data_IF_859422555339
#
_entry.id   IF_859422555339
#
_cell.length_a   1.000
_cell.length_b   1.000
_cell.length_c   1.000
_cell.angle_alpha   90.00
_cell.angle_beta   90.00
_cell.angle_gamma   90.00
#
_symmetry.space_group_name_H-M   'P 1'
#
loop_
_entity.id
_entity.type
_entity.pdbx_description
1 polymer ?
#
# COMPACT_ATOMS: atom_id res chain seq x y z
N UNK A 1 -14.76 -14.36 -35.89
CA UNK A 1 -15.31 -13.19 -34.67
C UNK A 1 -14.43 -13.95 -33.41
N UNK A 2 -14.63 -13.35 -32.10
CA UNK A 2 -13.50 -14.11 -30.89
C UNK A 2 -14.70 -14.59 -30.29
N UNK A 3 -14.38 -15.68 -29.43
CA UNK A 3 -15.01 -16.40 -28.26
C UNK A 3 -15.50 -14.89 -27.61
N UNK A 4 -16.99 -14.94 -27.03
CA UNK A 4 -17.62 -13.47 -26.29
C UNK A 4 -17.02 -14.54 -24.71
N UNK A 5 -16.74 -13.47 -23.84
CA UNK A 5 -16.42 -13.53 -22.70
C UNK A 5 -17.87 -14.05 -21.96
N UNK A 6 -17.63 -15.03 -21.20
CA UNK A 6 -18.42 -15.58 -20.21
C UNK A 6 -19.03 -14.33 -19.40
N UNK A 7 -20.21 -13.92 -18.88
CA UNK A 7 -20.63 -12.99 -17.60
C UNK A 7 -20.36 -12.93 -16.49
N UNK A 8 -19.94 -11.57 -15.83
CA UNK A 8 -19.32 -11.91 -14.36
C UNK A 8 -20.10 -11.58 -13.35
N UNK A 9 -21.02 -12.37 -12.76
CA UNK A 9 -21.45 -11.48 -11.19
C UNK A 9 -20.74 -11.24 -10.36
N UNK A 10 -20.90 -8.96 -10.05
CA UNK A 10 -19.85 -9.02 -9.12
C UNK A 10 -20.31 -9.41 -7.46
N UNK A 11 -20.94 -9.95 -7.41
CA UNK A 11 -21.88 -10.34 -5.95
C UNK A 11 -20.69 -11.89 -5.69
N UNK A 12 -20.14 -12.62 -6.30
CA UNK A 12 -19.82 -14.03 -6.13
C UNK A 12 -18.19 -13.98 -5.60
N UNK A 13 -17.71 -12.80 -5.38
CA UNK A 13 -16.57 -12.60 -4.59
C UNK A 13 -15.79 -11.54 -5.10
N UNK A 14 -14.38 -10.91 -4.11
CA UNK A 14 -13.76 -9.88 -4.15
C UNK A 14 -13.33 -9.83 -5.55
N UNK A 15 -12.73 -11.05 -6.32
CA UNK A 15 -11.75 -11.14 -7.32
C UNK A 15 -12.67 -11.67 -8.57
N UNK A 16 -14.17 -11.71 -8.60
CA UNK A 16 -14.76 -11.60 -9.35
C UNK A 16 -15.41 -10.23 -9.28
N UNK A 17 -15.47 -9.43 -8.32
CA UNK A 17 -15.71 -7.98 -8.71
C UNK A 17 -14.71 -7.48 -9.30
N UNK A 18 -13.39 -7.43 -8.58
CA UNK A 18 -12.14 -6.77 -9.11
C UNK A 18 -12.34 -7.27 -10.31
N UNK A 19 -12.63 -8.35 -11.27
CA UNK A 19 -12.50 -7.97 -12.89
C UNK A 19 -13.83 -7.55 -13.76
N UNK A 20 -15.01 -7.71 -12.77
CA UNK A 20 -16.29 -7.23 -13.50
C UNK A 20 -15.54 -5.65 -13.68
N UNK A 21 -15.28 -4.89 -13.19
CA UNK A 21 -14.79 -3.62 -12.76
C UNK A 21 -13.18 -3.39 -13.68
N UNK A 22 -12.59 -4.65 -13.68
CA UNK A 22 -11.79 -4.32 -15.07
C UNK A 22 -11.94 -4.04 -16.19
N UNK A 23 -13.09 -5.06 -16.29
CA UNK A 23 -13.53 -5.06 -17.87
C UNK A 23 -14.59 -3.32 -18.08
N UNK A 24 -14.84 -3.34 -16.98
CA UNK A 24 -15.91 -2.04 -16.69
C UNK A 24 -14.95 -0.75 -17.05
N UNK A 25 -13.43 -1.09 -16.81
CA UNK A 25 -12.55 0.16 -16.84
C UNK A 25 -12.33 -0.13 -19.07
N UNK A 26 -12.18 -1.23 -19.19
CA UNK A 26 -12.29 -1.39 -20.64
C UNK A 26 -13.22 -0.89 -21.28
N UNK A 27 -14.27 -1.00 -21.07
CA UNK A 27 -15.61 -0.32 -21.60
C UNK A 27 -15.58 1.29 -21.99
N UNK A 28 -15.24 1.58 -20.48
CA UNK A 28 -15.32 3.07 -20.63
C UNK A 28 -14.11 3.76 -21.41
N UNK A 29 -13.14 2.76 -21.69
CA UNK A 29 -12.11 3.11 -22.83
C UNK A 29 -12.48 2.76 -24.42
N UNK A 30 -13.28 2.18 -24.49
CA UNK A 30 -13.97 2.21 -26.29
C UNK A 30 -14.03 0.58 -26.27
N UNK A 31 -14.07 0.29 -25.37
CA UNK A 31 -14.46 -1.73 -25.48
C UNK A 31 -12.89 -2.16 -26.53
N UNK A 32 -11.28 -1.76 -26.26
CA UNK A 32 -10.63 -2.40 -26.99
C UNK A 32 -10.61 -3.91 -26.87
N UNK A 33 -10.51 -4.24 -28.41
CA UNK A 33 -9.97 -5.92 -27.81
C UNK A 33 -8.68 -6.11 -27.37
N UNK A 34 -8.79 -7.37 -27.13
CA UNK A 34 -7.78 -7.87 -26.44
C UNK A 34 -6.34 -7.72 -27.17
N UNK A 35 -6.90 -8.23 -28.55
CA UNK A 35 -5.54 -7.59 -29.93
C UNK A 35 -4.86 -6.68 -29.57
N UNK A 36 -6.24 -5.49 -29.50
CA UNK A 36 -5.77 -4.44 -29.61
C UNK A 36 -4.96 -3.81 -28.29
N UNK A 37 -5.15 -4.45 -27.14
CA UNK A 37 -4.55 -4.09 -26.03
C UNK A 37 -3.35 -5.16 -26.02
N UNK A 38 -3.17 -5.72 -26.90
CA UNK A 38 -1.43 -6.48 -26.82
C UNK A 38 -0.68 -6.14 -27.69
N UNK A 39 -1.46 -5.09 -28.67
CA UNK A 39 -0.22 -4.31 -29.58
C UNK A 39 -0.13 -3.23 -29.21
N UNK A 40 -0.74 -2.74 -27.74
CA UNK A 40 -0.26 -1.24 -27.20
C UNK A 40 0.22 -1.90 -25.74
N UNK A 41 0.84 -3.26 -25.47
CA UNK A 41 1.55 -4.12 -24.35
C UNK A 41 2.42 -4.83 -24.41
N UNK A 42 3.37 -5.14 -23.16
CA UNK A 42 4.38 -6.60 -23.90
C UNK A 42 3.71 -7.52 -23.33
N UNK A 43 2.24 -7.46 -23.46
CA UNK A 43 1.45 -9.20 -22.84
C UNK A 43 0.91 -9.39 -23.79
N UNK A 44 0.71 -11.01 -23.98
CA UNK A 44 -0.26 -11.68 -25.19
C UNK A 44 -1.77 -11.33 -24.90
N UNK A 45 -2.55 -11.38 -26.01
CA UNK A 45 -4.07 -11.41 -25.84
C UNK A 45 -4.54 -12.64 -24.67
N UNK A 46 -4.25 -13.63 -24.51
CA UNK A 46 -4.95 -14.56 -24.06
C UNK A 46 -4.35 -14.39 -22.35
N UNK A 47 -3.02 -13.63 -22.22
CA UNK A 47 -2.93 -13.21 -20.83
C UNK A 47 -4.01 -11.94 -20.15
N UNK A 48 -3.76 -10.95 -21.08
CA UNK A 48 -4.65 -9.86 -21.11
C UNK A 48 -6.88 -10.64 -20.93
N UNK A 49 -6.98 -11.30 -22.06
CA UNK A 49 -8.37 -11.76 -21.54
C UNK A 49 -8.23 -12.83 -20.00
N UNK A 50 -7.55 -13.69 -19.53
CA UNK A 50 -7.06 -14.46 -18.32
C UNK A 50 -7.26 -13.39 -17.63
N UNK A 51 -6.68 -11.99 -17.14
CA UNK A 51 -6.27 -11.22 -16.33
C UNK A 51 -7.93 -10.53 -15.92
N UNK A 52 -8.59 -10.34 -17.20
CA UNK A 52 -10.10 -10.14 -16.83
C UNK A 52 -11.05 -10.99 -16.70
N UNK A 53 -10.72 -12.28 -16.33
CA UNK A 53 -11.26 -13.55 -16.11
C UNK A 53 -12.31 -14.30 -15.35
N UNK A 54 -11.95 -13.42 -13.89
CA UNK A 54 -12.43 -13.21 -12.88
C UNK A 54 -11.96 -14.28 -12.16
N UNK A 55 -11.29 -15.78 -12.55
CA UNK A 55 -10.62 -16.36 -12.10
C UNK A 55 -9.38 -16.58 -10.83
N UNK A 56 -8.88 -15.03 -10.84
CA UNK A 56 -7.49 -14.91 -10.32
C UNK A 56 -7.02 -13.63 -10.39
N UNK A 57 -6.69 -12.72 -9.36
CA UNK A 57 -5.97 -11.29 -9.84
C UNK A 57 -5.22 -11.41 -10.60
N UNK A 58 -4.81 -10.88 -11.53
CA UNK A 58 -3.97 -10.39 -12.27
C UNK A 58 -2.70 -9.84 -11.49
N UNK A 59 -1.56 -10.52 -12.17
CA UNK A 59 -0.24 -10.08 -11.76
C UNK A 59 -0.01 -8.65 -11.81
N UNK A 60 0.23 -7.47 -10.67
CA UNK A 60 0.63 -6.25 -10.92
C UNK A 60 1.09 -6.02 -11.90
N UNK A 61 1.95 -6.34 -12.69
CA UNK A 61 3.05 -6.11 -14.36
C UNK A 61 1.42 -5.99 -15.19
N UNK A 62 0.71 -7.34 -15.55
CA UNK A 62 -0.10 -7.62 -16.14
C UNK A 62 -1.51 -6.31 -15.67
N UNK A 63 -1.54 -5.85 -14.74
CA UNK A 63 -2.27 -5.07 -14.00
C UNK A 63 -2.63 -3.44 -14.86
N UNK A 64 -0.99 -3.05 -13.85
CA UNK A 64 -0.47 -2.02 -14.75
C UNK A 64 -0.17 -1.69 -16.28
N UNK A 65 -0.59 -2.71 -17.04
CA UNK A 65 -0.10 -2.53 -18.49
C UNK A 65 -1.65 -2.00 -18.85
N UNK A 66 -2.07 -3.24 -18.23
CA UNK A 66 -3.72 -3.05 -18.86
C UNK A 66 -4.16 -2.14 -18.59
N UNK A 67 -4.38 -1.54 -17.17
CA UNK A 67 -5.04 -0.03 -16.91
C UNK A 67 -4.44 0.92 -17.38
N UNK A 68 -3.01 1.02 -17.94
CA UNK A 68 -2.45 2.25 -18.73
C UNK A 68 -3.07 2.22 -20.08
N UNK A 69 -2.77 1.14 -20.84
CA UNK A 69 -3.64 1.10 -22.04
C UNK A 69 -5.08 1.55 -22.24
N UNK A 70 -5.73 1.07 -21.24
CA UNK A 70 -7.25 1.66 -21.30
C UNK A 70 -7.60 3.14 -20.77
N UNK A 71 -6.23 4.28 -19.89
CA UNK A 71 -6.12 5.22 -19.53
C UNK A 71 -7.06 5.39 -18.73
N UNK A 72 -6.59 4.59 -17.26
CA UNK A 72 -6.50 4.39 -15.80
C UNK A 72 -5.58 4.96 -15.38
N UNK A 73 -5.42 5.11 -14.25
CA UNK A 73 -4.54 5.34 -13.00
C UNK A 73 -3.77 4.01 -12.51
N UNK A 74 -3.19 3.38 -12.68
CA UNK A 74 -2.19 2.10 -12.13
C UNK A 74 -1.73 1.95 -10.77
N UNK A 75 -1.60 2.83 -10.44
CA UNK A 75 -1.20 3.18 -8.74
C UNK A 75 -2.52 3.15 -7.97
N UNK A 76 -4.15 3.54 -8.22
CA UNK A 76 -5.02 3.66 -7.92
C UNK A 76 -5.73 2.12 -7.74
N UNK A 77 -5.33 1.37 -9.14
CA UNK A 77 -5.72 -0.02 -9.26
C UNK A 77 -4.95 -0.80 -8.87
N UNK A 78 -3.90 -0.70 -8.43
CA UNK A 78 -2.74 -1.79 -7.66
C UNK A 78 -3.74 -1.73 -6.16
N UNK A 79 -3.85 -0.58 -5.36
CA UNK A 79 -4.25 -0.90 -4.56
C UNK A 79 -5.74 -1.55 -3.97
N UNK A 80 -6.31 -1.42 -4.96
CA UNK A 80 -7.90 -1.92 -5.24
C UNK A 80 -7.57 -3.91 -5.60
N UNK A 81 -6.52 -4.06 -6.26
CA UNK A 81 -5.68 -5.33 -6.52
C UNK A 81 -5.30 -5.94 -4.94
N UNK A 82 -4.63 -5.13 -4.02
CA UNK A 82 -4.51 -5.90 -2.77
C UNK A 82 -5.54 -6.01 -2.02
N UNK A 83 -6.38 -4.79 -1.84
CA UNK A 83 -7.81 -4.99 -1.12
C UNK A 83 -8.63 -6.18 -1.51
N UNK A 84 -8.67 -6.19 -2.76
CA UNK A 84 -9.07 -7.81 -3.31
C UNK A 84 -8.85 -8.87 -3.33
N UNK A 85 -7.28 -9.05 -3.02
CA UNK A 85 -6.71 -10.39 -2.55
C UNK A 85 -6.76 -10.85 -0.34
N UNK A 86 -7.05 -9.21 -0.20
CA UNK A 86 -6.82 -9.37 1.46
C UNK A 86 -8.47 -10.35 2.12
N UNK A 87 -9.43 -9.56 1.01
CA UNK A 87 -10.16 -10.07 1.31
C UNK A 87 -10.65 -11.39 0.31
N UNK A 88 -9.57 -11.92 -0.04
CA UNK A 88 -9.95 -13.52 -0.85
C UNK A 88 -9.55 -14.80 0.39
N UNK A 89 -8.44 -13.99 0.59
CA UNK A 89 -7.30 -14.97 1.92
C UNK A 89 -7.77 -14.64 3.07
N UNK A 90 -8.48 -13.56 3.51
CA UNK A 90 -8.75 -13.76 4.97
C UNK A 90 -9.83 -14.83 5.49
N UNK A 91 -9.86 -15.39 6.35
CA UNK A 91 -10.45 -17.09 6.97
C UNK A 91 -11.91 -16.39 7.49
N UNK A 92 -13.02 -16.75 7.06
CA UNK A 92 -13.88 -16.17 7.91
C UNK A 92 -13.74 -16.16 9.52
N UNK A 93 -14.71 -15.44 10.04
CA UNK A 93 -14.76 -15.03 10.94
C UNK A 93 -14.77 -16.18 11.85
N UNK A 94 -14.01 -16.74 12.63
CA UNK A 94 -14.44 -18.01 13.70
C UNK A 94 -15.24 -17.51 14.48
N UNK A 95 -16.43 -17.43 14.49
CA UNK A 95 -17.27 -16.94 15.19
C UNK A 95 -18.57 -16.81 15.40
N UNK A 96 -19.07 -17.31 14.03
CA UNK A 96 -20.37 -17.87 13.98
C UNK A 96 -21.07 -19.44 14.50
N UNK A 97 -21.00 -19.14 15.63
CA UNK A 97 -21.51 -20.68 16.10
C UNK A 97 -22.59 -20.85 15.83
N UNK A 98 -23.09 -22.41 14.93
CA UNK A 98 -23.97 -22.37 14.19
C UNK A 98 -25.18 -22.50 15.08
N UNK A 99 -26.41 -21.12 14.84
CA UNK A 99 -27.54 -21.03 15.15
C UNK A 99 -28.15 -22.36 13.86
N UNK A 100 -28.77 -24.03 14.35
CA UNK A 100 -29.11 -24.86 13.24
C UNK A 100 -30.43 -24.11 13.45
N UNK A 101 -31.54 -23.96 12.37
CA UNK A 101 -33.05 -23.90 13.09
C UNK A 101 -33.21 -26.23 12.57
N UNK A 102 -33.49 -26.10 13.98
CA UNK A 102 -33.89 -27.40 14.21
C UNK A 102 -34.60 -28.05 12.99
N UNK A 103 -34.60 -29.44 12.55
CA UNK A 103 -35.78 -30.07 11.18
C UNK A 103 -36.71 -30.10 11.76
N UNK A 104 -38.01 -29.70 11.28
CA UNK A 104 -39.26 -30.78 10.56
C UNK A 104 -39.49 -30.73 9.30
N UNK A 105 -39.28 -31.81 8.87
CA UNK A 105 -39.45 -32.59 7.70
C UNK A 105 -40.97 -32.54 7.34
N UNK A 106 -41.35 -33.24 5.78
CA UNK A 106 -41.88 -32.20 5.25
C UNK A 106 -43.46 -33.18 4.82
N UNK A 107 -44.34 -32.72 4.49
CA UNK A 107 -45.45 -33.36 3.60
C UNK A 107 -46.32 -31.67 2.63
N UNK A 108 -46.45 -32.69 1.20
CA UNK A 108 -47.61 -32.25 0.42
C UNK A 108 -47.37 -30.40 -0.44
N UNK A 109 -47.33 -31.16 -1.81
CA UNK A 109 -47.44 -30.31 -2.48
C UNK A 109 -48.81 -30.50 -3.20
N UNK A 110 -49.50 -29.68 -4.27
CA UNK A 110 -49.53 -28.78 -4.65
C UNK A 110 -50.63 -27.76 -4.88
N UNK A 111 -50.62 -26.66 -5.22
CA UNK A 111 -52.04 -25.85 -6.00
C UNK A 111 -51.23 -24.67 -6.83
N UNK A 112 -50.98 -24.65 -8.11
CA UNK A 112 -51.07 -23.78 -9.14
C UNK A 112 -52.76 -23.64 -9.31
N UNK A 113 -53.43 -22.09 -9.43
CA UNK A 113 -52.95 -21.69 -11.45
C UNK A 113 -53.19 -20.70 -11.94
N UNK A 114 -51.95 -20.29 -12.23
CA UNK A 114 -52.73 -19.12 -13.60
C UNK A 114 -52.82 -18.06 -13.90
N UNK A 115 -52.46 -17.06 -13.97
CA UNK A 115 -53.28 -16.08 -14.94
C UNK A 115 -52.14 -15.07 -16.02
N UNK A 116 -52.47 -15.35 -16.91
CA UNK A 116 -52.02 -15.27 -18.40
C UNK A 116 -51.02 -13.79 -18.42
N UNK A 117 -50.22 -13.86 -18.94
CA UNK A 117 -49.89 -12.87 -20.30
C UNK A 117 -50.38 -11.74 -20.62
N UNK A 118 -49.82 -10.51 -20.88
CA UNK A 118 -49.98 -9.65 -22.13
C UNK A 118 -48.75 -8.70 -21.94
N UNK A 119 -47.99 -9.22 -23.36
CA UNK A 119 -47.82 -8.77 -24.56
C UNK A 119 -46.69 -7.21 -24.21
N UNK A 120 -45.39 -7.15 -25.33
CA UNK A 120 -45.41 -6.55 -26.17
C UNK A 120 -45.10 -4.98 -25.30
N UNK A 121 -43.57 -4.44 -25.87
CA UNK A 121 -42.93 -4.06 -27.37
C UNK A 121 -41.39 -3.39 -26.51
N UNK A 122 -40.86 -3.32 -27.48
CA UNK A 122 -39.16 -2.77 -27.42
C UNK A 122 -39.12 -1.71 -28.21
N UNK A 123 -37.85 -0.88 -28.52
CA UNK A 123 -37.32 0.18 -27.51
C UNK A 123 -37.15 1.65 -28.39
N UNK A 124 -37.44 2.67 -27.31
CA UNK A 124 -36.90 4.40 -27.99
C UNK A 124 -35.85 4.49 -27.71
N UNK A 125 -34.57 4.46 -28.35
CA UNK A 125 -33.24 5.15 -28.46
C UNK A 125 -33.82 6.29 -27.94
N UNK A 126 -32.83 7.09 -27.00
CA UNK A 126 -32.17 8.35 -27.39
C UNK A 126 -30.89 8.57 -27.36
N UNK A 127 -30.71 9.03 -28.93
CA UNK A 127 -29.34 9.31 -29.20
C UNK A 127 -29.12 10.75 -28.73
N UNK A 128 -28.16 11.31 -27.85
CA UNK A 128 -27.99 12.19 -27.88
C UNK A 128 -26.38 12.55 -29.26
N UNK A 129 -26.26 13.49 -29.90
CA UNK A 129 -25.43 13.81 -30.38
C UNK A 129 -25.04 14.54 -30.61
N UNK A 130 -23.59 14.92 -29.72
CA UNK A 130 -22.74 16.03 -29.65
C UNK A 130 -21.58 15.97 -30.74
N UNK A 131 -21.56 16.76 -31.32
CA UNK A 131 -20.44 16.72 -32.93
C UNK A 131 -19.27 17.54 -32.24
N UNK A 132 -18.15 17.30 -32.97
CA UNK A 132 -17.05 17.48 -32.96
C UNK A 132 -17.27 18.61 -33.78
N UNK A 133 -16.62 20.27 -33.66
CA UNK A 133 -16.16 20.85 -34.59
C UNK A 133 -14.50 22.07 -34.08
N UNK A 134 -13.87 21.86 -34.87
CA UNK A 134 -12.62 22.33 -34.87
C UNK A 134 -12.48 24.04 -34.72
N UNK A 135 -11.67 24.34 -34.38
CA UNK A 135 -10.73 25.90 -35.01
C UNK A 135 -11.31 27.36 -34.59
N UNK A 136 -11.05 28.15 -33.83
CA UNK A 136 -10.32 29.67 -33.88
C UNK A 136 -9.40 30.05 -33.91
N UNK A 137 -8.82 30.35 -35.10
CA UNK A 137 -7.16 31.27 -34.46
C UNK A 137 -7.45 32.91 -34.21
N UNK A 138 -6.69 32.92 -33.51
CA UNK A 138 -6.06 34.38 -32.97
C UNK A 138 -7.02 36.14 -32.78
N UNK A 139 -6.37 37.25 -32.61
CA UNK A 139 -5.09 37.69 -31.86
C UNK A 139 -5.47 38.09 -30.63
N UNK A 140 -4.32 38.34 -29.92
CA UNK A 140 -3.96 39.08 -28.54
C UNK A 140 -2.88 39.74 -28.71
N UNK A 141 -3.45 41.35 -29.29
CA UNK A 141 -1.68 42.40 -28.93
C UNK A 141 -1.75 42.61 -27.77
N UNK A 142 -0.64 42.84 -27.11
CA UNK A 142 -0.45 44.02 -26.13
C UNK A 142 -0.47 44.35 -24.58
N UNK A 143 0.54 43.92 -24.19
CA UNK A 143 1.23 45.15 -23.58
C UNK A 143 0.67 45.34 -21.66
N UNK A 144 1.94 45.78 -21.25
CA UNK A 144 2.17 45.74 -19.42
C UNK A 144 2.12 44.62 -18.76
N UNK A 145 3.58 44.66 -17.98
CA UNK A 145 4.70 45.18 -17.39
C UNK A 145 5.39 44.72 -16.74
N UNK A 146 6.79 44.64 -16.62
CA UNK A 146 8.18 44.87 -15.73
C UNK A 146 9.21 45.86 -16.04
N UNK A 147 9.28 46.75 -15.69
CA UNK A 147 10.76 47.20 -15.05
C UNK A 147 10.78 46.85 -13.69
N UNK A 148 12.45 45.92 -13.99
CA UNK A 148 12.98 46.77 -12.24
C UNK A 148 14.51 46.46 -13.07
N UNK A 149 15.43 47.92 -12.75
CA UNK A 149 17.13 47.15 -12.55
C UNK A 149 17.33 47.16 -11.54
N UNK A 150 19.07 46.68 -11.57
CA UNK A 150 19.80 46.44 -10.84
C UNK A 150 19.42 47.29 -9.75
N UNK A 151 20.18 47.43 -8.43
CA UNK A 151 20.42 48.79 -7.42
C UNK A 151 20.73 47.93 -5.96
N UNK A 152 22.09 47.64 -5.75
CA UNK A 152 22.91 48.29 -4.23
C UNK A 152 22.56 47.82 -2.92
N UNK A 153 23.70 47.41 -2.09
CA UNK A 153 24.26 47.43 -1.27
C UNK A 153 23.79 48.21 -0.07
N UNK A 154 23.38 47.64 0.98
CA UNK A 154 23.36 48.12 2.62
C UNK A 154 23.98 47.35 3.33
N UNK A 155 24.68 47.36 4.05
CA UNK A 155 25.51 46.53 5.15
C UNK A 155 24.91 47.44 6.08
N UNK A 156 24.55 46.24 7.32
CA UNK A 156 23.98 47.13 8.72
C UNK A 156 23.75 45.35 9.79
N UNK A 157 24.29 46.11 10.76
CA UNK A 157 25.23 45.09 12.06
C UNK A 157 24.47 44.11 12.93
N UNK A 158 25.05 42.76 12.85
CA UNK A 158 24.77 42.32 14.46
C UNK A 158 23.55 42.45 15.61
N UNK A 159 22.93 41.34 15.60
CA UNK A 159 22.67 40.92 16.67
C UNK A 159 22.59 39.43 16.57
N UNK A 160 23.25 38.76 17.89
CA UNK A 160 22.93 37.44 18.04
C UNK A 160 22.35 37.63 19.42
N UNK A 161 21.71 36.60 19.16
CA UNK A 161 20.37 36.06 20.64
C UNK A 161 21.59 34.97 21.12
N UNK A 162 22.17 35.23 22.75
CA UNK A 162 22.42 34.72 23.14
C UNK A 162 21.72 34.05 24.36
N UNK A 163 21.65 32.75 24.50
CA UNK A 163 20.92 32.24 25.60
C UNK A 163 19.72 31.30 25.79
N UNK A 164 19.53 30.22 25.23
CA UNK A 164 18.62 29.18 26.07
C UNK A 164 19.63 28.27 26.41
N UNK A 165 19.85 28.22 27.90
CA UNK A 165 20.44 27.14 28.84
C UNK A 165 20.73 25.54 27.85
N UNK A 166 21.48 24.88 28.12
CA UNK A 166 21.67 23.69 28.29
C UNK A 166 20.55 23.13 29.23
N UNK A 167 19.59 22.78 29.21
CA UNK A 167 18.62 21.85 30.51
C UNK A 167 19.91 20.85 30.62
N UNK A 168 20.05 20.75 31.93
CA UNK A 168 20.82 19.79 32.51
C UNK A 168 19.96 18.74 32.37
N UNK A 169 20.83 17.65 31.63
CA UNK A 169 19.86 16.33 31.32
C UNK A 169 20.85 15.52 32.57
N UNK A 170 19.69 15.08 33.61
CA UNK A 170 20.01 14.36 34.51
C UNK A 170 19.67 13.04 33.51
N UNK A 171 19.77 11.93 33.96
CA UNK A 171 19.64 10.83 33.49
C UNK A 171 17.92 10.09 34.00
N UNK A 172 16.98 10.40 33.40
CA UNK A 172 15.93 10.20 34.02
C UNK A 172 15.61 8.73 34.31
N UNK A 173 15.80 8.26 35.36
CA UNK A 173 15.24 6.63 35.83
C UNK A 173 14.38 5.81 35.37
N UNK A 174 14.27 5.00 34.34
CA UNK A 174 13.05 4.47 34.18
C UNK A 174 12.42 3.81 35.40
N UNK A 175 10.67 4.19 35.71
CA UNK A 175 10.55 3.62 36.61
C UNK A 175 10.12 1.88 36.41
N UNK A 176 10.20 0.91 37.33
CA UNK A 176 10.07 -0.59 37.26
C UNK A 176 9.21 -1.00 36.51
N UNK A 177 7.86 -0.30 35.60
CA UNK A 177 7.36 -1.08 34.12
C UNK A 177 8.35 -1.02 33.07
N UNK A 178 8.84 0.55 33.11
CA UNK A 178 9.56 0.52 31.55
C UNK A 178 10.53 -0.69 32.15
N UNK A 179 11.78 -0.40 32.89
CA UNK A 179 13.00 -1.17 33.45
C UNK A 179 12.56 -2.58 32.37
N UNK A 180 11.10 -3.15 33.04
CA UNK A 180 10.77 -4.70 32.64
C UNK A 180 10.74 -4.64 31.34
N UNK A 181 9.96 -3.97 30.65
CA UNK A 181 9.53 -3.76 29.14
C UNK A 181 11.17 -3.48 28.56
N UNK A 182 12.19 -2.54 28.79
CA UNK A 182 13.37 -2.56 28.29
C UNK A 182 13.51 -4.24 28.12
N UNK A 183 13.81 -4.55 29.61
CA UNK A 183 14.65 -5.68 29.46
C UNK A 183 14.07 -7.08 28.32
N UNK A 184 12.65 -6.73 28.26
CA UNK A 184 11.79 -7.91 27.60
C UNK A 184 12.34 -7.12 25.88
N UNK A 185 12.49 -6.13 25.66
CA UNK A 185 13.02 -5.56 24.07
C UNK A 185 14.13 -6.09 23.99
N UNK A 186 14.98 -6.22 24.91
CA UNK A 186 16.42 -6.45 24.65
C UNK A 186 16.81 -7.62 24.09
N UNK A 187 15.73 -8.39 23.74
CA UNK A 187 15.87 -10.28 23.50
C UNK A 187 15.38 -10.16 21.44
N UNK A 188 15.30 -8.66 20.97
CA UNK A 188 14.69 -8.28 20.70
C UNK A 188 15.51 -6.76 19.15
N UNK A 189 16.01 -6.12 20.15
CA UNK A 189 16.35 -4.80 19.50
C UNK A 189 17.87 -4.71 20.21
N UNK A 190 19.14 -4.43 19.56
CA UNK A 190 19.83 -3.91 20.48
C UNK A 190 20.13 -3.01 22.34
N UNK A 191 20.10 -3.60 23.18
CA UNK A 191 20.00 -2.48 24.28
C UNK A 191 20.56 -0.91 23.93
N UNK A 192 21.76 -0.81 23.68
CA UNK A 192 22.89 -0.04 23.09
C UNK A 192 22.49 0.96 21.76
N UNK A 193 21.63 0.30 21.65
CA UNK A 193 21.18 1.25 20.06
C UNK A 193 20.74 2.19 20.39
N UNK A 194 21.05 3.37 19.26
CA UNK A 194 20.11 4.79 19.39
C UNK A 194 18.42 4.67 18.93
N UNK A 195 17.92 3.70 19.50
CA UNK A 195 16.46 3.68 19.13
C UNK A 195 15.68 4.55 19.94
N UNK A 196 14.78 5.21 20.20
CA UNK A 196 14.31 5.74 20.72
C UNK A 196 13.04 5.27 21.82
N UNK A 197 13.81 5.15 22.86
CA UNK A 197 12.98 4.30 24.15
C UNK A 197 11.40 4.83 23.81
N UNK A 198 10.90 5.91 23.29
CA UNK A 198 9.36 5.49 23.45
C UNK A 198 8.93 4.99 22.26
N UNK A 199 9.80 4.74 21.21
CA UNK A 199 9.06 3.49 19.79
C UNK A 199 8.96 2.55 20.38
N UNK A 200 10.03 1.93 20.96
CA UNK A 200 10.92 0.61 21.04
C UNK A 200 9.40 -0.23 21.05
N UNK A 201 8.85 -0.56 22.64
CA UNK A 201 7.67 -1.22 22.44
C UNK A 201 6.50 -1.30 20.82
N UNK A 202 6.76 -0.49 20.14
CA UNK A 202 5.40 -0.24 19.65
C UNK A 202 6.23 -1.16 17.85
N UNK A 203 7.84 -0.79 17.78
CA UNK A 203 8.53 -1.66 16.71
C UNK A 203 8.77 -3.12 17.62
N UNK A 204 8.68 -3.63 18.59
CA UNK A 204 8.44 -4.97 18.62
C UNK A 204 7.40 -5.30 18.43
N UNK A 205 5.85 -4.71 18.79
CA UNK A 205 4.43 -5.06 18.36
C UNK A 205 4.67 -5.35 16.89
N UNK A 206 5.07 -4.26 16.01
CA UNK A 206 5.14 -4.30 14.51
C UNK A 206 5.64 -5.12 14.16
N UNK A 207 7.51 -5.90 14.47
CA UNK A 207 8.01 -6.38 14.02
C UNK A 207 7.58 -8.07 14.55
N UNK A 208 6.73 -8.50 15.20
CA UNK A 208 6.64 -9.73 15.78
C UNK A 208 5.13 -10.03 15.79
N UNK A 209 4.24 -9.41 15.13
CA UNK A 209 2.99 -9.44 15.21
C UNK A 209 2.72 -10.81 13.74
N UNK A 210 3.72 -11.12 13.01
CA UNK A 210 3.13 -12.36 12.23
C UNK A 210 4.29 -13.47 12.28
N UNK A 211 4.11 -14.14 11.96
CA UNK A 211 5.30 -15.61 12.34
C UNK A 211 5.88 -15.51 10.63
N UNK A 212 6.47 -14.43 10.22
CA UNK A 212 7.17 -14.09 9.11
C UNK A 212 8.64 -14.03 9.46
N UNK A 213 9.77 -14.89 9.09
CA UNK A 213 11.15 -14.79 9.63
C UNK A 213 11.93 -13.23 9.46
N UNK A 214 11.61 -13.00 8.62
CA UNK A 214 11.85 -11.79 7.55
C UNK A 214 11.34 -10.34 8.07
N UNK A 215 10.20 -10.72 8.82
CA UNK A 215 9.62 -9.33 9.59
C UNK A 215 10.03 -9.83 11.13
N UNK A 216 10.95 -8.36 11.13
CA UNK A 216 11.73 -8.44 12.48
C UNK A 216 11.82 -7.03 13.03
N UNK A 217 11.60 -6.76 14.69
CA UNK A 217 12.13 -5.48 15.18
C UNK A 217 13.11 -4.83 14.63
N UNK A 218 14.15 -5.75 14.62
CA UNK A 218 15.27 -4.70 13.79
C UNK A 218 14.77 -4.07 12.51
N UNK A 219 14.58 -4.84 11.63
CA UNK A 219 13.58 -4.64 10.29
C UNK A 219 13.45 -3.22 10.45
N UNK A 220 12.22 -3.38 11.62
CA UNK A 220 10.88 -1.97 11.79
C UNK A 220 12.22 -0.87 12.19
N UNK A 221 12.74 -1.35 13.17
CA UNK A 221 13.84 0.22 13.15
C UNK A 221 14.60 0.35 12.18
N UNK A 222 15.21 0.01 11.32
CA UNK A 222 16.01 0.03 10.33
C UNK A 222 15.28 0.84 9.40
N UNK A 223 14.08 0.50 9.03
CA UNK A 223 13.63 1.08 8.03
C UNK A 223 13.24 2.55 8.72
N UNK A 224 12.20 2.56 10.03
CA UNK A 224 11.85 4.03 10.40
C UNK A 224 13.22 5.26 10.46
N UNK A 225 14.18 4.46 10.83
CA UNK A 225 15.63 5.51 10.55
C UNK A 225 15.72 5.86 9.61
N UNK A 226 15.43 4.87 8.44
CA UNK A 226 16.31 5.02 7.16
C UNK A 226 15.16 5.81 6.04
N UNK A 227 14.03 5.83 6.74
CA UNK A 227 12.47 6.79 6.05
C UNK A 227 12.79 7.96 6.98
N UNK A 228 12.89 8.54 7.99
CA UNK A 228 12.73 9.53 8.99
C UNK A 228 14.04 10.41 9.95
N UNK A 229 14.68 9.16 10.08
CA UNK A 229 15.66 9.34 11.41
C UNK A 229 14.62 9.05 12.88
N UNK A 230 13.14 9.06 12.73
CA UNK A 230 12.70 8.78 13.93
C UNK A 230 11.61 9.85 13.78
N UNK A 231 11.65 11.04 13.44
CA UNK A 231 11.44 11.75 13.08
C UNK A 231 9.10 12.29 13.18
N UNK A 232 8.96 11.74 14.16
CA UNK A 232 6.89 11.91 13.85
C UNK A 232 6.48 12.85 12.85
N UNK A 233 7.25 14.07 13.03
CA UNK A 233 6.73 15.60 12.33
C UNK A 233 7.52 15.44 10.89
N UNK A 234 8.15 14.73 10.84
CA UNK A 234 8.64 14.96 9.21
C UNK A 234 7.09 15.28 8.24
N UNK A 235 7.61 16.28 7.40
CA UNK A 235 6.33 16.35 6.51
C UNK A 235 6.93 16.33 5.29
N UNK A 236 6.63 16.27 4.10
CA UNK A 236 7.31 16.27 2.46
C UNK A 236 6.12 16.36 2.03
N UNK A 237 5.10 17.51 1.99
CA UNK A 237 3.79 17.91 1.09
C UNK A 237 3.80 17.91 -0.46
N UNK A 238 5.41 18.00 -1.28
CA UNK A 238 5.49 17.55 -2.21
C UNK A 238 5.48 16.34 -3.02
N UNK A 239 5.58 15.67 -1.70
CA UNK A 239 5.97 13.93 -2.37
C UNK A 239 4.52 13.38 -1.68
N UNK A 240 3.61 13.86 -0.50
CA UNK A 240 2.58 13.36 -0.04
C UNK A 240 3.01 12.03 0.82
N UNK A 241 4.10 13.21 1.61
CA UNK A 241 4.85 11.73 2.78
C UNK A 241 4.88 12.15 3.84
N UNK A 242 4.39 11.70 4.91
CA UNK A 242 4.24 12.04 6.46
C UNK A 242 4.79 11.36 7.10
N UNK A 243 5.29 11.95 8.55
CA UNK A 243 5.66 11.39 9.86
C UNK A 243 6.62 10.45 9.84
N UNK A 244 6.66 9.60 10.82
CA UNK A 244 7.91 8.45 11.16
C UNK A 244 8.45 7.32 10.44
N UNK A 245 7.13 7.53 9.37
CA UNK A 245 7.25 6.31 8.55
C UNK A 245 7.24 6.66 6.87
N UNK A 246 7.16 8.19 6.66
CA UNK A 246 7.02 8.64 5.43
C UNK A 246 5.63 8.04 5.11
N UNK A 247 4.63 7.83 5.44
CA UNK A 247 3.10 7.26 4.87
C UNK A 247 2.77 8.63 4.09
N UNK A 248 2.17 8.21 2.93
CA UNK A 248 0.94 8.58 1.86
C UNK A 248 -0.30 8.56 3.32
N UNK A 249 -0.64 9.76 2.99
CA UNK A 249 -2.62 9.39 3.93
C UNK A 249 -3.34 8.46 3.20
N UNK A 250 -3.17 8.06 1.65
CA UNK A 250 -4.09 6.71 1.05
C UNK A 250 -3.71 5.48 1.89
N UNK A 251 -2.66 5.40 1.29
CA UNK A 251 -1.64 4.63 2.00
C UNK A 251 -1.65 3.88 2.97
N UNK A 252 -1.46 4.82 4.48
CA UNK A 252 -1.35 4.27 6.18
C UNK A 252 -2.71 4.04 6.31
N UNK A 253 -4.17 4.65 5.43
CA UNK A 253 -4.84 4.15 5.94
C UNK A 253 -5.65 2.46 5.91
N UNK A 254 -5.18 2.09 4.81
CA UNK A 254 -5.16 0.69 4.50
C UNK A 254 -4.47 -0.32 5.79
N UNK A 255 -3.51 0.31 6.50
CA UNK A 255 -2.81 -0.28 7.57
C UNK A 255 -3.49 0.17 8.82
N UNK A 256 -3.93 0.95 8.92
CA UNK A 256 -4.53 1.56 10.14
C UNK A 256 -5.73 0.41 10.86
N UNK A 257 -6.06 0.19 11.94
CA UNK A 257 -7.17 -0.74 12.72
C UNK A 257 -8.70 -0.52 11.89
N UNK A 258 -9.07 -1.84 11.37
CA UNK A 258 -10.66 -2.10 10.45
C UNK A 258 -11.24 -0.71 11.16
N UNK A 259 -11.51 -0.06 12.63
CA UNK A 259 -12.41 0.69 12.97
C UNK A 259 -11.95 2.50 12.26
N UNK A 260 -10.85 2.33 12.09
CA UNK A 260 -10.12 3.86 11.85
C UNK A 260 -10.52 3.97 10.19
N UNK A 261 -10.45 2.81 9.48
CA UNK A 261 -9.95 3.54 8.30
C UNK A 261 -11.35 3.39 7.25
N UNK A 262 -12.36 3.62 7.91
CA UNK A 262 -13.87 4.67 7.48
C UNK A 262 -13.35 6.20 6.32
N UNK A 263 -11.85 6.56 6.89
CA UNK A 263 -11.65 7.97 6.46
C UNK A 263 -9.91 8.04 5.94
N UNK A 264 -10.14 8.86 5.32
CA UNK A 264 -8.37 9.11 5.23
C UNK A 264 -8.08 9.73 6.24
N UNK A 265 -6.75 9.32 7.06
CA UNK A 265 -6.25 10.30 8.03
C UNK A 265 -5.81 11.48 7.26
N UNK A 266 -5.31 12.67 8.36
CA UNK A 266 -5.19 13.94 7.69
C UNK A 266 -3.72 13.60 8.56
N UNK A 267 -2.19 14.37 7.92
CA UNK A 267 -1.71 14.09 8.98
C UNK A 267 -1.44 15.40 10.46
N UNK A 268 -0.88 15.47 11.15
CA UNK A 268 0.33 15.02 11.47
C UNK A 268 -0.40 12.96 11.62
N UNK A 269 0.35 11.90 11.43
CA UNK A 269 0.43 10.66 11.75
C UNK A 269 1.16 10.47 13.28
N UNK A 270 0.42 9.53 14.48
CA UNK A 270 0.95 9.38 15.59
C UNK A 270 1.77 8.28 15.30
N UNK A 271 2.88 8.25 16.03
CA UNK A 271 3.66 6.85 15.76
C UNK A 271 3.02 5.72 16.54
N UNK A 272 1.80 5.88 17.39
CA UNK A 272 1.40 4.58 17.75
C UNK A 272 0.23 4.32 16.36
N UNK A 273 -0.09 5.07 15.56
CA UNK A 273 -1.05 4.50 14.54
C UNK A 273 0.16 4.02 13.49
N UNK A 274 1.42 5.05 13.29
CA UNK A 274 2.32 4.86 12.14
C UNK A 274 3.07 3.35 12.18
N UNK A 275 3.66 3.11 13.54
CA UNK A 275 4.51 2.27 13.81
C UNK A 275 4.28 0.86 13.72
N UNK A 276 3.13 0.35 14.06
CA UNK A 276 2.27 -0.85 14.05
C UNK A 276 1.92 -1.17 12.36
N UNK A 277 1.20 0.16 12.20
CA UNK A 277 0.88 -0.12 10.34
C UNK A 277 2.25 -0.52 9.39
N UNK A 278 3.51 -0.27 9.66
CA UNK A 278 4.11 -0.85 8.95
C UNK A 278 4.88 -2.26 9.54
N UNK A 279 4.32 -2.74 10.39
CA UNK A 279 4.52 -4.49 10.48
C UNK A 279 3.35 -4.83 9.98
N UNK A 280 1.94 -3.98 9.61
CA UNK A 280 0.71 -4.94 8.94
C UNK A 280 1.50 -4.82 7.34
N UNK A 281 1.53 -3.81 7.38
CA UNK A 281 2.52 -3.71 5.70
C UNK A 281 2.94 -4.93 5.51
N UNK A 282 4.42 -4.99 6.22
CA UNK A 282 5.61 -6.31 6.06
C UNK A 282 5.12 -7.57 6.05
N UNK A 283 3.85 -7.48 7.27
CA UNK A 283 3.30 -9.39 6.74
C UNK A 283 2.36 -9.45 5.56
N UNK A 284 1.58 -8.44 5.02
CA UNK A 284 0.67 -8.35 3.75
C UNK A 284 2.14 -8.33 2.63
N UNK A 285 2.91 -7.98 2.31
CA UNK A 285 3.74 -8.20 1.19
C UNK A 285 4.57 -9.10 1.50
N UNK A 286 5.31 -9.80 2.13
CA UNK A 286 6.26 -10.65 2.29
C UNK A 286 5.60 -12.00 1.49
N UNK A 287 4.96 -12.37 1.45
CA UNK A 287 4.65 -13.60 0.97
C UNK A 287 4.35 -13.42 -0.70
N UNK A 288 4.21 -12.09 -1.02
CA UNK A 288 4.59 -11.71 -2.71
C UNK A 288 6.10 -12.14 -3.05
N UNK A 289 6.61 -11.38 -2.01
CA UNK A 289 8.45 -11.38 -2.17
C UNK A 289 9.21 -12.46 -2.12
N UNK A 290 8.89 -13.74 -1.51
CA UNK A 290 9.67 -14.76 -1.12
C UNK A 290 9.89 -15.94 -2.04
N UNK A 291 9.90 -15.32 -3.65
CA UNK A 291 10.49 -16.39 -5.00
C UNK A 291 11.43 -15.15 -5.25
N UNK A 292 11.72 -13.72 -4.83
CA UNK A 292 12.72 -13.03 -5.03
C UNK A 292 13.52 -13.07 -4.90
N UNK A 293 14.69 -13.10 -5.83
CA UNK A 293 16.34 -13.41 -5.04
C UNK A 293 16.82 -11.96 -4.58
N UNK A 294 17.78 -12.34 -3.71
CA UNK A 294 18.58 -11.80 -2.94
C UNK A 294 18.13 -11.52 -1.69
N UNK A 295 18.78 -10.88 -0.88
CA UNK A 295 18.14 -10.48 1.01
C UNK A 295 16.71 -9.92 0.93
N UNK A 296 15.97 -11.14 1.84
CA UNK A 296 14.50 -11.02 2.32
C UNK A 296 13.77 -9.88 3.11
N UNK A 297 14.55 -9.72 4.06
CA UNK A 297 14.17 -8.52 4.83
C UNK A 297 15.16 -7.01 4.02
N UNK A 298 15.90 -6.75 2.87
CA UNK A 298 16.05 -5.75 1.74
C UNK A 298 14.68 -5.36 0.98
N UNK A 299 14.39 -7.13 0.46
CA UNK A 299 13.41 -7.53 -0.65
C UNK A 299 11.99 -6.43 -0.10
N UNK A 300 11.61 -6.69 1.38
CA UNK A 300 10.67 -6.16 2.21
C UNK A 300 10.74 -4.66 2.15
N UNK A 301 12.46 -4.04 2.75
CA UNK A 301 12.12 -2.69 2.68
C UNK A 301 12.50 -2.51 0.89
N UNK A 302 12.58 -2.81 0.10
CA UNK A 302 12.08 -2.07 -1.33
C UNK A 302 10.91 -2.42 -1.64
N UNK A 303 9.92 -3.24 -1.26
CA UNK A 303 8.74 -3.75 -1.38
C UNK A 303 7.88 -2.21 -0.95
N UNK A 304 8.62 -2.12 0.42
CA UNK A 304 7.76 -0.23 1.10
C UNK A 304 7.67 0.62 0.44
N UNK A 305 9.22 0.87 -0.28
CA UNK A 305 9.41 1.58 -0.97
C UNK A 305 8.95 2.13 -1.99
N UNK A 306 8.67 1.19 -2.93
CA UNK A 306 8.71 0.99 -4.26
C UNK A 306 7.68 0.07 -4.71
N UNK A 307 7.08 -0.57 -3.82
CA UNK A 307 5.41 -1.54 -4.37
C UNK A 307 6.68 -3.08 -4.33
N UNK A 308 6.11 -4.40 -4.11
CA UNK A 308 5.95 -5.36 -4.23
C UNK A 308 6.81 -5.86 -5.81
N UNK A 309 5.66 -5.20 -6.56
CA UNK A 309 5.50 -5.43 -8.07
C UNK A 309 7.20 -5.30 -8.88
N UNK A 310 7.29 -3.54 -8.72
CA UNK A 310 8.68 -3.33 -9.18
C UNK A 310 9.59 -3.93 -8.57
N UNK A 311 9.71 -4.46 -7.27
CA UNK A 311 10.94 -5.20 -6.67
C UNK A 311 11.18 -6.81 -7.36
N UNK A 312 10.09 -7.63 -8.00
CA UNK A 312 10.09 -8.51 -8.65
C UNK A 312 10.38 -8.14 -9.82
N UNK A 313 10.08 -7.11 -10.61
CA UNK A 313 10.71 -6.74 -12.04
C UNK A 313 12.00 -6.86 -12.11
N UNK A 314 12.61 -6.69 -10.98
CA UNK A 314 14.43 -6.52 -10.93
C UNK A 314 14.68 -5.29 -11.97
N UNK A 315 14.23 -4.10 -12.16
CA UNK A 315 14.51 -3.04 -12.76
C UNK A 315 15.40 -2.12 -12.36
N UNK A 316 15.46 -1.06 -13.27
CA UNK A 316 15.91 0.50 -13.40
C UNK A 316 15.86 1.13 -12.20
N UNK A 317 14.14 0.72 -11.13
CA UNK A 317 13.45 1.65 -10.27
C UNK A 317 14.22 1.08 -9.09
N UNK A 318 14.36 -0.54 -8.76
CA UNK A 318 15.26 -0.97 -7.75
C UNK A 318 16.29 -0.87 -7.82
N UNK A 319 17.17 -0.34 -9.00
CA UNK A 319 18.41 0.09 -8.56
C UNK A 319 18.66 1.50 -8.50
N UNK A 320 17.50 2.43 -8.47
CA UNK A 320 17.38 3.57 -8.03
C UNK A 320 17.05 4.30 -6.77
N UNK A 321 16.70 3.18 -6.25
CA UNK A 321 16.45 2.94 -4.47
C UNK A 321 17.64 2.30 -4.16
N UNK A 322 18.88 1.96 -4.29
CA UNK A 322 19.73 1.40 -3.64
C UNK A 322 20.66 2.53 -2.65
N UNK A 323 20.65 3.31 -2.65
CA UNK A 323 21.11 4.44 -1.33
C UNK A 323 20.29 4.50 0.13
N UNK A 324 18.91 4.12 -0.22
CA UNK A 324 17.89 4.00 0.78
C UNK A 324 18.43 2.16 1.54
N UNK A 325 18.32 1.13 0.22
CA UNK A 325 18.21 0.05 0.62
C UNK A 325 19.57 -0.35 1.86
N UNK A 326 20.86 0.31 0.76
CA UNK A 326 22.01 0.81 1.92
C UNK A 326 22.38 1.32 3.13
N UNK A 327 21.56 2.21 3.31
CA UNK A 327 21.15 2.74 4.87
C UNK A 327 20.18 1.36 6.00
N UNK A 328 19.30 1.15 5.15
CA UNK A 328 18.42 0.01 5.31
C UNK A 328 19.54 -0.96 6.04
N UNK A 329 20.40 -1.45 5.51
CA UNK A 329 20.98 -2.41 5.45
C UNK A 329 21.94 -1.97 6.84
N UNK A 330 22.68 -1.18 6.39
CA UNK A 330 23.66 -0.48 7.88
C UNK A 330 22.53 -0.24 9.35
N UNK A 331 21.39 0.15 9.03
CA UNK A 331 20.64 0.51 10.00
C UNK A 331 20.44 -1.13 11.02
N UNK A 332 20.32 -1.82 9.84
CA UNK A 332 19.79 -3.73 10.95
C UNK A 332 21.08 -4.16 11.31
N UNK A 333 22.34 -3.88 10.48
CA UNK A 333 23.50 -4.04 11.95
C UNK A 333 23.19 -3.81 13.09
N UNK A 334 23.01 -2.38 13.14
CA UNK A 334 22.99 -1.91 14.31
C UNK A 334 22.25 -1.97 14.96
N UNK A 335 21.12 -2.68 14.84
CA UNK A 335 19.57 -2.62 15.75
C UNK A 335 19.25 -4.35 15.50
N UNK A 336 19.78 -5.17 14.89
CA UNK A 336 19.73 -6.66 15.06
C UNK A 336 20.65 -6.61 16.80
N UNK A 337 19.52 -7.86 17.73
CA UNK A 337 20.56 -8.34 18.94
C UNK A 337 21.72 -9.20 18.72
N UNK A 338 22.72 -8.82 19.77
CA UNK A 338 23.99 -9.84 19.29
C UNK A 338 23.24 -11.10 19.30
N UNK A 339 23.69 -11.78 18.16
CA UNK A 339 23.65 -13.25 18.32
C UNK A 339 24.18 -13.70 19.98
N UNK A 340 22.91 -14.54 20.48
CA UNK A 340 23.57 -15.36 21.03
C UNK A 340 23.79 -16.82 20.13
N UNK A 341 24.77 -16.90 19.97
CA UNK A 341 25.53 -18.69 19.56
C UNK A 341 24.90 -19.40 19.87
N UNK A 342 24.10 -20.70 19.23
CA UNK A 342 23.90 -21.79 20.20
C UNK A 342 25.09 -21.97 21.06
N UNK A 343 24.96 -22.02 22.69
CA UNK A 343 25.89 -22.86 22.84
C UNK A 343 26.71 -24.04 22.46
N UNK A 344 28.05 -24.04 22.37
CA UNK A 344 28.65 -25.34 21.31
C UNK A 344 28.71 -26.46 22.50
N UNK A 345 28.21 -27.30 21.72
CA UNK A 345 28.47 -28.93 22.21
C UNK A 345 29.63 -29.00 22.55
N UNK A 346 30.17 -28.17 23.96
CA UNK A 346 31.28 -28.93 24.79
C UNK A 346 31.08 -30.31 25.19
N UNK A 347 31.88 -30.84 24.66
CA UNK A 347 31.61 -32.72 25.17
C UNK A 347 31.91 -32.64 26.62
N UNK A 348 31.05 -34.02 26.98
CA UNK A 348 31.53 -35.20 27.49
C UNK A 348 31.19 -36.31 27.24
#
# INVERSE_FOLDING_TARGET
MGRQEQPLDPEQGPVVRFAYDLRDLRRRAGSPSYRQLAARTHFSASTLAAAAAGQRLPSAAVLAAFVTACGGDPEAWEQRRIRAHVLSTSPPPTGALAAAPASSSPDSSPSTPNVQSETRDSPQKLKSQWRVLRKVTGPVAAIVTAVMMLGAFVSGDSVSPKGAQAADRTPDTPGPMAEVRLRDDGRWLRTDADIPRQYRHLIVEAGTMCDIPQVTPALVAAMLEAESGFDPLLSDPAKDEYGIARWTPRVLRYYLPPAEQKAIPKPPFSPEDSIPAVGRMLCAIAPELESVPGDRALNLAAGYRISTWRVQRQGAELASIQPYLNRVRTNLERYQPASNAPHGLAGR
#
